data_IF_251246163293
#
_entry.id   IF_251246163293
#
_cell.length_a   1.000
_cell.length_b   1.000
_cell.length_c   1.000
_cell.angle_alpha   90.00
_cell.angle_beta   90.00
_cell.angle_gamma   90.00
#
_symmetry.space_group_name_H-M   'P 1'
#
loop_
_entity.id
_entity.type
_entity.pdbx_description
1 polymer ?
#
# COMPACT_ATOMS: atom_id res chain seq x y z
N UNK A 1 -8.88 -3.91 11.26
CA UNK A 1 -8.27 -3.92 10.09
C UNK A 1 -8.76 -4.57 9.14
N UNK A 2 -9.46 -4.20 8.45
CA UNK A 2 -9.67 -5.39 6.46
C UNK A 2 -8.47 -5.94 6.43
N UNK A 3 -7.85 -7.26 5.98
CA UNK A 3 -7.43 -7.61 5.71
C UNK A 3 -6.70 -6.50 4.52
N UNK A 4 -5.73 -6.13 3.78
CA UNK A 4 -5.81 -5.83 1.89
C UNK A 4 -6.08 -6.84 1.28
N UNK A 5 -7.16 -6.78 0.33
CA UNK A 5 -7.49 -7.76 -0.51
C UNK A 5 -6.23 -8.38 -1.06
N UNK A 6 -5.71 -9.64 -1.23
CA UNK A 6 -4.45 -10.04 -2.18
C UNK A 6 -4.91 -10.19 -3.20
N UNK A 7 -4.23 -9.08 -4.03
CA UNK A 7 -4.11 -9.25 -5.80
C UNK A 7 -3.63 -10.64 -5.90
N UNK A 8 -3.79 -10.99 -7.03
CA UNK A 8 -3.13 -12.47 -7.32
C UNK A 8 -1.96 -12.30 -7.83
N UNK A 9 -1.45 -11.50 -8.32
CA UNK A 9 0.23 -11.62 -8.23
C UNK A 9 1.05 -11.66 -6.83
N UNK A 10 0.68 -10.60 -5.98
CA UNK A 10 1.31 -10.33 -4.63
C UNK A 10 0.99 -11.70 -3.92
N UNK A 11 -0.33 -12.50 -4.22
CA UNK A 11 -0.34 -14.14 -3.30
C UNK A 11 0.26 -15.03 -3.69
N UNK A 12 0.90 -14.61 -5.47
CA UNK A 12 2.14 -15.60 -6.12
C UNK A 12 3.44 -14.92 -5.43
N UNK A 13 3.57 -13.75 -4.81
CA UNK A 13 5.47 -13.52 -4.73
C UNK A 13 4.98 -13.96 -3.36
N UNK A 14 4.05 -13.77 -2.80
CA UNK A 14 4.29 -14.06 -1.25
C UNK A 14 4.80 -15.32 -0.90
N UNK A 15 3.69 -16.44 -1.80
CA UNK A 15 4.22 -17.72 -1.80
C UNK A 15 5.69 -18.03 -2.36
N UNK A 16 6.23 -17.22 -3.17
CA UNK A 16 7.73 -17.48 -3.95
C UNK A 16 8.81 -17.21 -2.59
N UNK A 17 7.91 -16.03 -1.96
CA UNK A 17 9.42 -15.10 -0.56
C UNK A 17 9.40 -16.64 0.38
N UNK A 18 8.07 -17.57 0.11
CA UNK A 18 7.85 -17.82 1.57
C UNK A 18 8.55 -19.43 1.25
N UNK A 19 8.47 -19.62 -0.03
CA UNK A 19 9.03 -20.81 -0.08
C UNK A 19 10.63 -21.09 -0.47
N UNK A 20 11.35 -19.83 -1.51
CA UNK A 20 12.28 -19.49 -1.27
C UNK A 20 13.24 -18.48 -0.61
N UNK A 21 12.86 -17.61 -0.22
CA UNK A 21 13.60 -16.79 0.55
C UNK A 21 14.18 -17.40 2.12
N UNK A 22 14.95 -16.26 2.77
CA UNK A 22 15.33 -17.13 3.88
C UNK A 22 14.48 -17.38 5.11
N UNK A 23 14.66 -17.77 6.34
CA UNK A 23 13.41 -17.97 6.97
C UNK A 23 12.87 -17.05 7.66
N UNK A 24 11.54 -16.22 6.71
CA UNK A 24 11.13 -15.53 7.36
C UNK A 24 10.26 -14.92 8.71
N UNK A 25 11.01 -14.80 10.01
CA UNK A 25 10.67 -15.03 10.95
C UNK A 25 9.54 -14.00 11.17
N UNK A 26 8.17 -13.88 11.01
CA UNK A 26 7.07 -12.98 10.92
C UNK A 26 6.53 -12.95 9.40
N UNK A 27 5.44 -12.39 10.08
CA UNK A 27 4.74 -11.63 8.54
C UNK A 27 5.33 -9.85 8.28
N UNK A 28 6.33 -10.16 7.10
CA UNK A 28 6.72 -8.75 6.85
C UNK A 28 5.30 -7.75 6.61
N UNK A 29 4.45 -7.75 6.14
CA UNK A 29 3.36 -6.89 6.14
C UNK A 29 2.48 -6.75 7.23
N UNK A 30 2.71 -7.57 8.21
CA UNK A 30 1.79 -7.31 9.96
C UNK A 30 2.61 -5.90 10.36
N UNK A 31 2.38 -5.21 11.04
CA UNK A 31 2.28 -4.40 11.80
C UNK A 31 3.10 -4.35 12.95
N UNK A 32 4.31 -4.01 12.95
CA UNK A 32 5.25 -4.45 14.21
C UNK A 32 4.56 -4.03 15.38
N UNK A 33 4.01 -2.71 15.39
CA UNK A 33 3.42 -2.73 16.56
C UNK A 33 1.81 -2.07 16.45
N UNK A 34 1.05 -2.37 17.21
CA UNK A 34 -0.84 -1.61 16.91
C UNK A 34 -0.95 0.09 16.14
N UNK A 35 -1.45 -0.41 15.01
CA UNK A 35 -1.65 1.34 14.63
C UNK A 35 -2.52 1.97 14.85
N UNK A 36 -1.90 3.60 15.64
CA UNK A 36 -2.58 4.23 16.23
C UNK A 36 -3.83 4.98 15.77
N UNK A 37 -4.50 5.71 16.42
CA UNK A 37 -5.57 6.52 15.85
C UNK A 37 -5.14 7.78 14.85
N UNK A 38 -4.21 8.22 15.00
CA UNK A 38 -3.76 9.09 14.02
C UNK A 38 -3.32 8.90 13.19
N UNK A 39 -2.56 7.50 13.12
CA UNK A 39 -1.59 6.57 11.84
C UNK A 39 -3.30 6.19 11.08
N UNK A 40 -4.26 5.76 11.58
CA UNK A 40 -5.12 5.19 10.42
C UNK A 40 -5.90 6.52 10.29
N UNK A 41 -6.29 7.92 10.88
CA UNK A 41 -6.64 8.76 10.21
C UNK A 41 -5.75 9.32 9.23
N UNK A 42 -4.40 9.37 9.06
CA UNK A 42 -3.68 9.76 8.19
C UNK A 42 -2.74 8.50 6.93
N UNK A 43 -3.47 7.20 7.32
CA UNK A 43 -3.61 6.76 6.50
C UNK A 43 -4.90 6.77 5.13
N UNK A 44 -5.94 6.95 5.79
CA UNK A 44 -7.33 7.11 5.36
C UNK A 44 -7.31 8.40 4.48
N UNK A 45 -7.01 9.44 5.08
CA UNK A 45 -6.66 10.86 4.17
C UNK A 45 -5.28 10.77 3.08
N UNK A 46 -4.42 10.28 3.08
CA UNK A 46 -3.27 9.38 2.11
C UNK A 46 -4.46 8.90 1.16
N UNK A 47 -5.36 8.07 1.27
CA UNK A 47 -5.79 7.16 0.83
C UNK A 47 -6.83 8.19 -0.07
N UNK A 48 -7.23 9.12 0.16
CA UNK A 48 -8.31 9.62 -0.44
C UNK A 48 -7.91 10.82 -1.39
N UNK A 49 -6.21 11.27 -0.94
CA UNK A 49 -6.06 12.40 -1.21
C UNK A 49 -5.31 12.61 -2.73
N UNK A 50 -4.73 11.32 -3.38
CA UNK A 50 -4.25 10.71 -4.43
C UNK A 50 -5.08 10.20 -5.29
N UNK A 51 -5.23 10.76 -6.60
CA UNK A 51 -5.98 10.44 -7.79
C UNK A 51 -5.05 9.78 -8.81
N UNK A 52 -5.23 8.66 -9.25
CA UNK A 52 -4.54 7.94 -10.20
C UNK A 52 -4.61 8.41 -11.63
N UNK A 53 -3.93 9.41 -12.18
CA UNK A 53 -3.75 9.76 -13.82
C UNK A 53 -2.91 9.01 -14.87
N UNK A 54 -3.13 8.71 -15.89
CA UNK A 54 -2.51 8.07 -16.76
C UNK A 54 -1.88 9.21 -18.00
N UNK A 55 -0.96 9.45 -18.10
CA UNK A 55 -0.09 10.02 -18.80
C UNK A 55 -0.33 10.15 -20.33
N UNK A 56 -0.33 10.88 -21.05
CA UNK A 56 -0.19 10.58 -22.47
C UNK A 56 0.96 9.46 -22.96
N UNK A 57 1.97 9.32 -22.41
CA UNK A 57 3.38 8.15 -22.41
C UNK A 57 2.57 6.93 -21.85
N UNK A 58 1.87 6.73 -21.37
CA UNK A 58 1.27 5.75 -20.87
C UNK A 58 1.40 5.46 -19.15
N UNK A 59 2.65 6.12 -18.60
CA UNK A 59 2.53 6.13 -17.53
C UNK A 59 1.79 6.69 -16.59
N UNK A 60 2.27 6.05 -15.05
CA UNK A 60 0.99 6.25 -14.16
C UNK A 60 1.28 7.22 -13.50
N UNK A 61 1.01 7.86 -13.05
CA UNK A 61 0.95 8.74 -11.38
C UNK A 61 0.27 8.96 -10.66
N UNK A 62 0.41 9.78 -9.43
CA UNK A 62 -0.72 10.23 -8.45
C UNK A 62 -0.62 11.38 -8.57
N UNK A 63 -1.60 12.26 -8.23
CA UNK A 63 -1.95 13.78 -8.27
C UNK A 63 -2.81 13.77 -7.29
N UNK A 64 -2.15 14.88 -6.11
CA UNK A 64 -2.58 15.21 -5.12
C UNK A 64 -4.05 16.24 -5.68
N UNK A 65 -5.13 15.36 -5.49
CA UNK A 65 -6.41 16.12 -5.65
C UNK A 65 -6.82 17.27 -4.65
N UNK A 66 -5.79 17.75 -3.33
CA UNK A 66 -5.84 19.22 -3.10
C UNK A 66 -5.46 20.13 -3.74
N UNK A 67 -6.13 21.51 -3.91
CA UNK A 67 -5.21 22.63 -5.08
C UNK A 67 -4.19 22.20 -4.15
N UNK A 68 -3.22 22.55 -4.73
CA UNK A 68 -1.91 23.27 -3.91
C UNK A 68 -2.26 24.41 -3.92
N UNK A 69 -2.79 24.99 -2.48
CA UNK A 69 -2.66 26.50 -2.04
C UNK A 69 -1.10 26.77 -1.86
N UNK A 70 -1.04 27.50 -2.65
CA UNK A 70 0.46 28.27 -2.94
C UNK A 70 0.57 29.16 -1.74
#
# INVERSE_FOLDING_TARGET
>A
MKPQERTAGRAFTDTLAHVLGPPQVGDYAAPIRPVNAEERAREKELRSRFRRVVAPDGTVHLVDTRPDEG
#
